data_IF_931656375487
#
_entry.id   IF_931656375487
#
_cell.length_a   1.000
_cell.length_b   1.000
_cell.length_c   1.000
_cell.angle_alpha   90.00
_cell.angle_beta   90.00
_cell.angle_gamma   90.00
#
_symmetry.space_group_name_H-M   'P 1'
#
loop_
_entity.id
_entity.type
_entity.pdbx_description
1 polymer ?
#
# COMPACT_ATOMS: atom_id res chain seq x y z
N UNK A 1 -10.45 11.18 -21.70
CA UNK A 1 -10.79 10.37 -20.67
C UNK A 1 -11.34 9.19 -20.39
N UNK A 2 -12.38 8.75 -21.31
CA UNK A 2 -12.48 7.33 -21.85
C UNK A 2 -11.63 6.23 -22.39
N UNK A 3 -10.84 7.52 -23.50
CA UNK A 3 -10.15 6.23 -24.03
C UNK A 3 -8.82 6.23 -23.04
N UNK A 4 -8.54 7.43 -22.34
CA UNK A 4 -6.99 6.96 -21.16
C UNK A 4 -6.86 6.14 -20.18
N UNK A 5 -8.86 6.34 -19.33
CA UNK A 5 -8.93 5.12 -18.65
C UNK A 5 -8.73 4.05 -18.88
N UNK A 6 -9.95 3.82 -20.39
CA UNK A 6 -9.55 2.05 -20.65
C UNK A 6 -7.97 1.82 -21.56
N UNK A 7 -7.28 2.69 -21.90
CA UNK A 7 -6.14 1.98 -22.06
C UNK A 7 -4.99 2.26 -21.29
N UNK A 8 -5.44 2.72 -19.83
CA UNK A 8 -4.20 2.52 -18.41
C UNK A 8 -4.97 0.76 -18.41
N UNK A 9 -6.15 0.28 -18.13
CA UNK A 9 -7.10 -0.69 -17.77
C UNK A 9 -6.13 -2.07 -18.49
N UNK A 10 -6.20 -1.69 -19.98
CA UNK A 10 -5.88 -2.65 -20.63
C UNK A 10 -4.23 -2.92 -20.46
N UNK A 11 -3.64 -2.34 -20.32
CA UNK A 11 -2.03 -2.04 -20.23
C UNK A 11 -2.06 -2.81 -18.95
N UNK A 12 -2.75 -2.43 -18.14
CA UNK A 12 -2.61 -3.57 -16.80
C UNK A 12 -2.89 -4.39 -16.43
N UNK A 13 -3.57 -5.00 -17.87
CA UNK A 13 -4.15 -6.32 -17.58
C UNK A 13 -3.40 -6.96 -18.83
N UNK A 14 -2.49 -6.61 -19.70
CA UNK A 14 -1.48 -7.07 -20.62
C UNK A 14 -0.61 -7.43 -19.85
N UNK A 15 0.26 -6.80 -19.18
CA UNK A 15 1.15 -6.81 -18.01
C UNK A 15 0.89 -8.03 -17.07
N UNK A 16 -0.54 -8.59 -16.95
CA UNK A 16 -0.91 -9.67 -15.95
C UNK A 16 -0.86 -8.89 -14.73
N UNK A 17 -1.46 -7.76 -14.68
CA UNK A 17 -1.54 -7.11 -13.01
C UNK A 17 -3.21 -7.11 -13.21
N UNK A 18 -3.22 -6.93 -12.02
CA UNK A 18 -4.94 -7.11 -11.40
C UNK A 18 -5.63 -5.25 -11.04
N UNK A 19 -6.53 -4.76 -11.33
CA UNK A 19 -7.10 -3.43 -11.81
C UNK A 19 -6.75 -3.05 -10.70
N UNK A 20 -6.88 -3.82 -9.03
CA UNK A 20 -6.83 -2.72 -8.34
C UNK A 20 -5.31 -2.80 -7.91
N UNK A 21 -4.58 -2.99 -8.50
CA UNK A 21 -3.10 -2.18 -8.39
C UNK A 21 -2.95 -1.12 -9.55
N UNK A 22 -3.86 -0.79 -10.26
CA UNK A 22 -4.02 0.15 -10.90
C UNK A 22 -2.59 1.47 -11.13
N UNK A 23 -3.21 2.11 -9.71
CA UNK A 23 -2.30 3.22 -9.22
C UNK A 23 -0.74 3.04 -8.67
N UNK A 24 -0.59 1.73 -8.82
CA UNK A 24 1.06 1.72 -8.31
C UNK A 24 1.62 2.27 -9.95
N UNK A 25 1.24 1.82 -11.00
CA UNK A 25 1.65 1.73 -12.46
C UNK A 25 1.21 3.12 -13.25
N UNK A 26 0.07 3.61 -12.85
CA UNK A 26 -0.49 4.44 -13.74
C UNK A 26 -0.96 5.73 -12.50
N UNK A 27 -0.59 6.71 -13.20
CA UNK A 27 -1.44 7.85 -12.66
C UNK A 27 -1.64 9.25 -13.59
N UNK A 28 -2.60 9.53 -13.65
CA UNK A 28 -3.07 10.60 -14.80
C UNK A 28 -3.23 12.09 -13.78
N UNK A 29 -2.52 12.95 -14.62
CA UNK A 29 -2.92 14.56 -13.90
C UNK A 29 -3.23 15.12 -14.86
N UNK A 30 -4.06 16.42 -14.85
CA UNK A 30 -4.90 17.38 -15.16
C UNK A 30 -5.97 16.78 -16.42
N UNK A 31 -6.68 16.13 -16.12
CA UNK A 31 -7.70 15.63 -16.41
C UNK A 31 -9.21 15.12 -15.46
N UNK A 32 -9.83 15.89 -14.91
CA UNK A 32 -10.90 15.70 -13.84
C UNK A 32 -11.66 14.23 -14.02
N UNK A 33 -11.88 14.44 -15.75
CA UNK A 33 -12.92 13.57 -15.92
C UNK A 33 -11.93 11.69 -15.71
N UNK A 34 -11.35 11.89 -16.08
CA UNK A 34 -10.50 10.63 -16.15
C UNK A 34 -11.23 9.35 -14.71
N UNK A 35 -10.88 10.21 -13.73
CA UNK A 35 -11.44 9.71 -12.21
C UNK A 35 -12.81 9.17 -12.38
N UNK A 36 -13.72 9.61 -13.01
CA UNK A 36 -15.05 9.21 -13.16
C UNK A 36 -15.64 8.35 -13.79
N UNK A 37 -14.59 8.20 -14.77
CA UNK A 37 -14.88 7.22 -15.93
C UNK A 37 -13.57 5.73 -15.52
N UNK A 38 -12.63 6.32 -14.91
CA UNK A 38 -12.25 5.03 -14.78
C UNK A 38 -13.06 3.95 -13.64
N UNK A 39 -13.72 4.82 -12.38
CA UNK A 39 -14.58 4.23 -11.52
C UNK A 39 -15.73 4.10 -12.01
N UNK A 40 -16.33 4.39 -13.46
CA UNK A 40 -17.14 3.54 -14.23
C UNK A 40 -16.83 2.23 -15.06
N UNK A 41 -15.97 2.53 -15.46
CA UNK A 41 -15.54 0.93 -16.40
C UNK A 41 -15.01 0.01 -14.87
N UNK A 42 -15.04 0.17 -13.74
CA UNK A 42 -14.49 -0.86 -12.65
C UNK A 42 -15.66 -0.69 -12.50
N UNK A 43 -16.30 -0.03 -11.88
CA UNK A 43 -17.94 -0.65 -11.78
C UNK A 43 -18.81 -1.70 -12.48
N UNK A 44 -18.60 -0.69 -13.66
CA UNK A 44 -20.19 -1.42 -14.85
C UNK A 44 -19.38 -2.75 -16.08
N UNK A 45 -18.08 -2.57 -16.09
CA UNK A 45 -17.36 -3.49 -16.54
C UNK A 45 -16.89 -4.51 -16.24
N UNK A 46 -16.33 -4.12 -14.65
CA UNK A 46 -15.15 -5.43 -13.85
C UNK A 46 -16.10 -5.96 -12.83
N UNK A 47 -16.98 -5.24 -12.38
CA UNK A 47 -17.49 -5.67 -11.16
C UNK A 47 -17.56 -5.00 -9.85
N UNK A 48 -16.51 -4.03 -9.76
CA UNK A 48 -16.08 -3.89 -8.42
C UNK A 48 -17.22 -3.05 -7.65
N UNK A 49 -16.87 -3.07 -6.37
CA UNK A 49 -18.22 -2.52 -5.46
C UNK A 49 -17.44 -0.46 -5.83
N UNK A 50 -18.41 -0.16 -4.80
CA UNK A 50 -17.97 1.41 -5.65
C UNK A 50 -17.00 1.88 -4.65
N UNK A 51 -16.80 0.95 -3.45
CA UNK A 51 -15.35 1.47 -2.48
C UNK A 51 -14.06 1.05 -2.98
N UNK A 52 -13.62 0.01 -3.62
CA UNK A 52 -12.93 -0.16 -4.34
C UNK A 52 -12.18 0.24 -5.70
N UNK A 53 -13.53 0.85 -6.30
CA UNK A 53 -13.24 1.60 -7.54
C UNK A 53 -12.80 3.12 -7.38
N UNK A 54 -13.61 3.25 -5.86
CA UNK A 54 -12.99 4.56 -5.51
C UNK A 54 -11.35 5.03 -5.12
N UNK A 55 -11.61 3.70 -4.42
CA UNK A 55 -9.61 3.77 -3.89
C UNK A 55 -8.63 3.49 -5.11
N UNK A 56 -9.22 2.98 -6.03
CA UNK A 56 -8.13 2.47 -7.46
C UNK A 56 -7.93 3.75 -7.84
N UNK A 57 -9.58 4.95 -7.91
CA UNK A 57 -9.12 5.87 -8.95
C UNK A 57 -8.42 7.07 -8.17
N UNK A 58 -8.50 6.75 -6.88
CA UNK A 58 -8.01 8.03 -5.86
C UNK A 58 -6.38 7.71 -5.63
N UNK A 59 -6.09 6.39 -6.38
CA UNK A 59 -4.40 6.14 -6.37
C UNK A 59 -4.02 6.50 -7.85
N UNK A 60 -4.95 6.27 -8.66
CA UNK A 60 -4.36 6.15 -9.74
C UNK A 60 -5.00 8.24 -10.54
N UNK A 61 -5.31 9.02 -10.21
CA UNK A 61 -5.58 10.42 -10.41
C UNK A 61 -5.51 11.00 -9.09
N UNK A 62 -5.04 12.16 -10.04
CA UNK A 62 -4.33 13.07 -8.86
C UNK A 62 -5.67 14.48 -8.23
N UNK A 63 -7.01 14.01 -9.12
CA UNK A 63 -8.23 14.96 -9.03
C UNK A 63 -9.41 13.79 -9.13
N UNK A 64 -10.34 13.23 -7.89
CA UNK A 64 -10.60 12.47 -7.92
C UNK A 64 -12.02 13.39 -7.91
N UNK A 65 -11.97 14.44 -7.22
CA UNK A 65 -13.57 14.93 -6.81
C UNK A 65 -14.29 15.40 -8.20
N UNK A 66 -13.58 15.36 -9.14
CA UNK A 66 -14.02 16.28 -10.91
C UNK A 66 -14.72 17.64 -10.41
N UNK A 67 -14.34 18.06 -9.35
CA UNK A 67 -14.36 19.82 -9.09
C UNK A 67 -13.95 20.46 -10.18
N UNK A 68 -15.46 21.79 -10.27
CA UNK A 68 -15.09 23.02 -11.11
C UNK A 68 -15.90 21.78 -12.91
N UNK A 69 -16.26 20.72 -13.15
CA UNK A 69 -17.01 19.81 -14.01
C UNK A 69 -18.24 20.04 -14.19
N UNK A 70 -19.09 20.84 -14.78
CA UNK A 70 -20.36 20.58 -15.55
C UNK A 70 -21.06 19.52 -15.69
N UNK A 71 -21.74 18.96 -14.58
CA UNK A 71 -22.40 17.45 -14.81
C UNK A 71 -22.92 17.54 -15.68
N UNK A 72 -24.26 18.62 -15.85
CA UNK A 72 -24.81 18.37 -17.16
C UNK A 72 -24.56 18.73 -18.70
N UNK A 73 -23.15 18.97 -18.86
CA UNK A 73 -22.78 18.97 -20.24
C UNK A 73 -22.42 17.57 -20.02
N UNK A 74 -21.64 17.03 -19.09
CA UNK A 74 -21.24 15.69 -18.91
C UNK A 74 -22.75 14.55 -19.53
N UNK A 75 -23.21 14.85 -19.29
CA UNK A 75 -25.20 14.12 -19.02
C UNK A 75 -25.26 13.83 -20.36
N UNK A 76 -25.41 15.08 -20.91
CA UNK A 76 -25.70 15.12 -22.61
C UNK A 76 -24.60 14.14 -23.45
N UNK A 77 -23.28 13.59 -22.68
CA UNK A 77 -22.60 12.99 -23.88
C UNK A 77 -22.53 11.50 -23.05
N UNK A 78 -22.71 12.05 -21.77
CA UNK A 78 -22.27 10.19 -20.74
C UNK A 78 -22.95 10.28 -19.88
N UNK A 79 -24.25 10.19 -19.72
CA UNK A 79 -25.05 9.62 -18.01
C UNK A 79 -25.03 9.05 -17.28
N UNK A 80 -24.01 8.09 -17.73
CA UNK A 80 -23.12 7.07 -16.49
C UNK A 80 -22.22 7.68 -16.02
N UNK A 81 -21.32 8.34 -16.74
CA UNK A 81 -20.42 9.36 -15.97
C UNK A 81 -20.46 10.61 -15.32
N UNK A 82 -22.02 11.31 -15.57
CA UNK A 82 -22.06 12.03 -14.90
C UNK A 82 -22.77 11.48 -13.73
N UNK A 83 -23.50 10.51 -13.82
CA UNK A 83 -24.03 9.88 -12.23
C UNK A 83 -22.75 9.34 -11.58
N UNK A 84 -22.22 8.62 -12.03
CA UNK A 84 -20.54 8.83 -10.95
C UNK A 84 -20.45 9.86 -10.47
N UNK A 85 -20.30 10.72 -11.24
CA UNK A 85 -19.77 12.28 -10.97
C UNK A 85 -20.82 12.86 -9.40
N UNK A 86 -22.05 12.66 -9.65
CA UNK A 86 -23.11 13.03 -8.84
C UNK A 86 -22.98 11.79 -7.54
N UNK A 87 -22.98 10.68 -7.87
CA UNK A 87 -22.24 10.25 -6.71
C UNK A 87 -20.97 9.92 -5.90
N UNK A 88 -19.47 10.40 -6.91
CA UNK A 88 -18.64 11.22 -6.22
C UNK A 88 -19.20 12.18 -4.91
N UNK A 89 -19.57 13.17 -5.84
CA UNK A 89 -19.81 14.51 -4.87
C UNK A 89 -20.64 14.23 -3.30
N UNK A 90 -21.66 13.11 -4.03
CA UNK A 90 -22.80 13.27 -2.38
C UNK A 90 -22.15 11.77 -1.59
N UNK A 91 -21.53 11.22 -1.80
CA UNK A 91 -20.67 9.99 -1.14
C UNK A 91 -19.59 9.81 -0.87
N UNK A 92 -18.58 10.49 -1.13
CA UNK A 92 -17.22 11.13 -0.69
C UNK A 92 -17.01 10.84 0.75
N UNK A 93 -17.78 11.35 1.45
CA UNK A 93 -17.73 11.08 3.06
C UNK A 93 -18.10 9.56 3.45
N UNK A 94 -19.07 9.27 2.89
CA UNK A 94 -19.32 7.86 3.37
C UNK A 94 -18.48 6.88 2.66
N UNK A 95 -17.72 7.02 1.93
CA UNK A 95 -16.44 6.16 1.64
C UNK A 95 -15.49 6.04 2.51
N UNK A 96 -15.08 4.55 2.68
CA UNK A 96 -14.17 4.05 3.24
C UNK A 96 -12.60 4.40 2.91
N UNK A 97 -11.78 5.32 3.33
CA UNK A 97 -10.85 5.75 3.35
C UNK A 97 -9.98 5.54 4.80
N UNK A 98 -8.68 4.85 4.94
CA UNK A 98 -8.17 4.44 5.77
C UNK A 98 -6.59 5.44 5.48
N UNK A 99 -5.80 5.30 7.02
CA UNK A 99 -4.33 5.85 6.92
C UNK A 99 -3.86 4.50 7.35
N UNK A 100 -2.43 3.94 6.92
CA UNK A 100 -1.70 3.12 7.57
C UNK A 100 -0.35 3.27 6.64
N UNK A 101 0.40 3.31 7.56
CA UNK A 101 2.54 3.29 7.08
C UNK A 101 2.28 2.73 8.30
N UNK A 102 3.44 1.10 7.89
CA UNK A 102 4.08 0.60 8.74
C UNK A 102 4.73 1.07 9.24
N UNK A 103 5.90 2.06 8.93
CA UNK A 103 6.98 2.83 9.28
C UNK A 103 6.61 4.27 10.33
N UNK A 104 5.46 4.29 11.11
CA UNK A 104 4.90 5.41 11.62
C UNK A 104 4.65 4.65 12.93
N UNK A 105 4.99 4.96 13.88
CA UNK A 105 4.81 4.59 15.25
C UNK A 105 3.30 5.00 15.78
N UNK A 106 2.82 5.72 15.51
CA UNK A 106 0.80 5.71 15.34
C UNK A 106 0.22 4.16 14.61
N UNK A 107 0.98 3.98 13.76
CA UNK A 107 0.45 2.58 12.62
C UNK A 107 1.11 1.12 13.65
N UNK A 108 2.52 1.61 13.89
CA UNK A 108 3.23 0.11 14.06
C UNK A 108 4.44 0.74 15.46
N UNK A 109 4.00 -0.47 16.40
CA UNK A 109 4.89 0.22 17.67
C UNK A 109 5.22 -1.48 18.59
N UNK A 110 6.30 -1.66 18.90
CA UNK A 110 7.80 -0.87 18.17
C UNK A 110 7.71 -1.21 16.69
N UNK A 111 8.18 0.17 16.44
CA UNK A 111 9.07 -0.34 14.83
C UNK A 111 10.29 -0.84 14.69
N UNK A 112 10.38 -1.38 13.38
CA UNK A 112 11.53 -2.29 12.97
C UNK A 112 11.47 -3.99 12.93
N UNK A 113 12.65 -4.55 13.02
CA UNK A 113 12.21 -6.29 13.79
C UNK A 113 12.28 -6.36 15.37
N UNK A 114 11.22 -7.23 15.61
CA UNK A 114 10.99 -7.38 17.34
C UNK A 114 11.46 -8.57 17.31
N UNK A 115 11.95 -8.45 18.67
CA UNK A 115 12.76 -9.77 19.57
C UNK A 115 11.15 -10.76 19.98
N UNK A 116 11.92 -12.24 20.07
CA UNK A 116 10.85 -13.07 20.48
C UNK A 116 10.31 -12.68 21.76
N UNK A 117 8.70 -12.83 21.97
CA UNK A 117 7.96 -12.07 22.87
C UNK A 117 8.36 -11.00 23.33
N UNK A 118 8.57 -9.63 22.07
CA UNK A 118 7.62 -8.34 22.53
C UNK A 118 6.23 -8.75 21.78
N UNK A 119 5.82 -7.63 22.97
CA UNK A 119 4.19 -7.19 22.46
C UNK A 119 4.35 -6.57 21.16
N UNK A 120 3.57 -6.68 19.78
CA UNK A 120 3.20 -5.33 18.99
C UNK A 120 2.09 -4.98 18.80
N UNK A 121 1.95 -3.37 18.98
CA UNK A 121 0.71 -3.00 18.42
C UNK A 121 0.47 -2.90 17.22
N UNK A 122 -0.35 -2.82 16.46
CA UNK A 122 -0.56 -2.43 15.09
C UNK A 122 -2.24 -1.62 15.25
N UNK A 123 -2.00 -0.56 14.50
CA UNK A 123 -3.28 0.38 14.42
C UNK A 123 -3.60 1.48 13.13
N UNK A 124 -4.19 1.09 12.27
CA UNK A 124 -4.65 1.94 11.86
C UNK A 124 -5.99 3.11 11.85
N UNK A 125 -5.96 4.23 11.14
CA UNK A 125 -6.67 5.04 11.21
C UNK A 125 -7.91 5.01 9.94
N UNK A 126 -9.47 5.36 10.34
CA UNK A 126 -10.44 5.55 9.49
C UNK A 126 -10.64 6.96 9.62
N UNK A 127 -10.70 7.62 8.11
CA UNK A 127 -10.29 8.95 7.38
C UNK A 127 -11.79 9.19 6.86
N UNK A 128 -12.56 8.19 6.31
CA UNK A 128 -14.08 7.89 5.98
C UNK A 128 -14.44 6.98 6.17
N UNK A 129 -15.98 6.83 5.93
CA UNK A 129 -16.81 5.58 5.94
C UNK A 129 -16.72 4.92 7.26
N UNK A 130 -17.40 3.95 7.23
CA UNK A 130 -18.18 3.34 8.49
C UNK A 130 -17.90 1.78 8.59
N UNK A 131 -16.84 1.55 9.46
CA UNK A 131 -16.46 0.88 9.93
C UNK A 131 -17.09 -0.36 10.95
N UNK A 132 -17.53 -1.67 10.25
CA UNK A 132 -18.79 -2.63 11.71
C UNK A 132 -17.16 -2.94 12.09
N UNK A 133 -16.43 -3.80 11.60
CA UNK A 133 -15.36 -4.77 12.81
C UNK A 133 -14.13 -4.83 11.60
N UNK A 134 -13.24 -4.57 12.34
CA UNK A 134 -12.12 -5.10 11.59
C UNK A 134 -10.97 -5.96 12.40
N UNK A 135 -10.63 -6.63 11.63
CA UNK A 135 -9.45 -8.13 12.42
C UNK A 135 -7.93 -7.89 11.38
N UNK A 136 -6.88 -8.04 12.42
CA UNK A 136 -5.51 -8.42 11.68
C UNK A 136 -5.75 -10.07 11.27
N UNK A 137 -5.16 -10.25 10.37
CA UNK A 137 -4.58 -11.25 9.76
C UNK A 137 -3.49 -11.64 9.75
N UNK A 138 -2.74 -12.77 10.57
CA UNK A 138 -1.07 -12.68 10.70
C UNK A 138 -1.23 -14.21 10.06
N UNK A 139 -0.38 -14.10 9.37
CA UNK A 139 0.18 -15.36 8.10
C UNK A 139 1.61 -15.69 8.55
N UNK A 140 1.65 -17.04 8.47
CA UNK A 140 2.71 -18.32 9.10
C UNK A 140 3.33 -19.22 8.16
N UNK A 141 4.17 -19.59 8.22
CA UNK A 141 4.38 -21.20 7.20
C UNK A 141 3.31 -21.99 8.21
N UNK A 142 3.12 -22.08 9.31
CA UNK A 142 2.25 -22.83 10.12
C UNK A 142 0.80 -22.44 9.95
N UNK A 143 0.18 -21.78 9.45
CA UNK A 143 -0.74 -21.18 8.85
C UNK A 143 -1.38 -19.29 9.31
N UNK A 144 -2.45 -19.50 9.23
CA UNK A 144 -3.28 -18.18 9.12
C UNK A 144 -4.04 -18.18 10.81
N UNK A 145 -3.91 -16.47 11.93
CA UNK A 145 -4.57 -16.69 12.72
C UNK A 145 -4.93 -15.34 12.73
N UNK A 146 -6.07 -15.07 12.90
CA UNK A 146 -6.72 -13.34 12.98
C UNK A 146 -7.12 -12.62 14.12
N UNK A 147 -6.93 -11.62 14.51
CA UNK A 147 -7.11 -11.13 16.15
C UNK A 147 -8.42 -10.08 15.53
N UNK A 148 -9.02 -10.26 16.62
CA UNK A 148 -10.01 -9.21 16.12
C UNK A 148 -9.53 -7.53 16.92
N UNK A 149 -9.35 -6.30 15.98
CA UNK A 149 -9.11 -5.31 16.12
C UNK A 149 -10.15 -4.48 17.17
N UNK A 150 -10.14 -3.48 18.31
CA UNK A 150 -10.61 -2.89 19.05
C UNK A 150 -10.70 -1.25 18.37
N UNK A 151 -11.79 -0.63 18.30
CA UNK A 151 -12.23 0.65 18.06
C UNK A 151 -11.67 1.53 19.23
N UNK A 152 -10.96 2.41 19.00
CA UNK A 152 -10.14 3.16 19.91
C UNK A 152 -10.42 4.82 19.18
N UNK A 153 -11.48 5.02 19.30
CA UNK A 153 -11.67 6.73 18.33
C UNK A 153 -12.21 6.59 17.21
N UNK A 154 -11.15 6.92 15.75
CA UNK A 154 -11.03 7.06 14.79
C UNK A 154 -10.48 5.48 14.64
N UNK A 155 -8.94 5.63 15.57
CA UNK A 155 -8.34 4.08 15.10
C UNK A 155 -8.77 2.69 15.47
N UNK A 156 -8.56 1.68 14.70
CA UNK A 156 -8.41 0.19 15.22
C UNK A 156 -7.27 -0.64 15.41
N UNK A 157 -7.20 -0.83 16.95
CA UNK A 157 -5.98 -1.54 17.13
C UNK A 157 -6.20 -2.73 17.40
N UNK A 158 -4.65 -3.26 17.81
CA UNK A 158 -4.69 -4.69 18.44
C UNK A 158 -3.25 -4.46 18.65
N UNK A 159 -2.84 -5.36 19.93
CA UNK A 159 -1.93 -5.75 20.84
C UNK A 159 -1.80 -7.28 20.92
N UNK A 160 -0.55 -7.62 20.43
CA UNK A 160 -0.35 -9.19 20.82
C UNK A 160 0.90 -9.47 20.47
N UNK A 161 1.39 -10.90 21.26
CA UNK A 161 3.15 -11.31 20.68
C UNK A 161 2.85 -12.08 19.82
N UNK A 162 3.45 -11.57 18.47
CA UNK A 162 3.11 -12.60 17.28
C UNK A 162 4.27 -13.83 17.48
N UNK A 163 5.64 -13.86 17.96
CA UNK A 163 6.28 -15.07 18.13
C UNK A 163 6.91 -15.06 19.47
N UNK A 164 7.09 -16.10 19.93
CA UNK A 164 8.02 -16.70 20.70
C UNK A 164 9.20 -17.37 20.24
N UNK A 165 9.15 -17.44 18.55
CA UNK A 165 10.31 -18.36 17.97
C UNK A 165 11.20 -16.87 17.19
N UNK A 166 12.02 -16.94 16.79
CA UNK A 166 12.53 -16.02 15.39
C UNK A 166 11.77 -16.39 13.94
N UNK A 167 10.89 -15.86 13.50
CA UNK A 167 10.55 -16.10 12.05
C UNK A 167 10.04 -14.42 11.25
N UNK A 168 9.71 -15.04 9.98
CA UNK A 168 9.29 -13.77 9.06
C UNK A 168 7.98 -14.14 9.44
N UNK A 169 6.75 -13.06 9.30
CA UNK A 169 5.69 -13.50 9.17
C UNK A 169 5.20 -12.37 8.31
N UNK A 170 3.93 -12.12 8.21
CA UNK A 170 3.03 -11.62 6.84
C UNK A 170 1.78 -11.18 7.76
N UNK A 171 1.63 -10.03 7.42
CA UNK A 171 0.47 -9.49 8.00
C UNK A 171 -0.65 -8.53 6.95
N UNK A 172 -1.81 -8.71 7.18
CA UNK A 172 -2.58 -7.58 6.65
C UNK A 172 -4.46 -7.53 7.15
N UNK A 173 -4.95 -6.35 6.84
CA UNK A 173 -6.07 -6.43 8.20
C UNK A 173 -7.38 -6.27 6.85
N UNK A 174 -8.26 -6.93 7.40
CA UNK A 174 -9.82 -7.02 7.16
C UNK A 174 -10.81 -6.30 7.52
N UNK A 175 -11.50 -5.83 6.56
CA UNK A 175 -11.92 -4.91 7.14
C UNK A 175 -13.63 -4.96 6.87
N UNK A 176 -14.57 -4.79 7.52
CA UNK A 176 -16.03 -5.46 7.13
C UNK A 176 -16.53 -3.43 6.87
N UNK A 177 -17.96 -3.60 6.11
CA UNK A 177 -18.58 -2.52 6.02
C UNK A 177 -19.90 -2.76 5.64
N UNK A 178 -20.78 -2.01 5.44
CA UNK A 178 -22.27 -2.13 4.95
C UNK A 178 -22.08 -2.87 3.75
N UNK A 179 -21.01 -2.12 2.97
CA UNK A 179 -21.27 -2.59 1.48
C UNK A 179 -19.95 -4.49 1.67
N UNK A 180 -19.66 -4.48 2.47
CA UNK A 180 -18.88 -5.75 2.25
C UNK A 180 -17.53 -6.04 3.02
N UNK A 181 -16.77 -6.70 2.98
CA UNK A 181 -15.32 -6.87 2.89
C UNK A 181 -14.60 -6.42 2.16
N UNK A 182 -13.20 -5.37 3.07
CA UNK A 182 -12.26 -4.97 1.90
C UNK A 182 -11.02 -5.29 2.59
N UNK A 183 -9.90 -5.23 2.24
CA UNK A 183 -8.42 -5.65 2.51
C UNK A 183 -7.58 -4.82 2.58
N UNK A 184 -6.99 -4.24 3.80
CA UNK A 184 -5.74 -3.13 3.92
C UNK A 184 -4.18 -3.73 3.80
N UNK A 185 -4.04 -3.97 2.63
CA UNK A 185 -2.59 -4.63 2.35
C UNK A 185 -1.53 -3.54 1.68
N UNK A 186 -0.52 -4.22 1.54
CA UNK A 186 0.76 -2.94 1.32
C UNK A 186 0.28 -2.13 -0.31
N UNK A 187 0.92 -1.46 -0.44
CA UNK A 187 1.04 -0.54 -1.98
C UNK A 187 2.48 -1.56 -2.24
N UNK A 188 2.59 -0.80 -3.53
CA UNK A 188 4.09 -1.07 -4.32
C UNK A 188 5.30 -0.92 -3.43
N UNK A 189 5.35 0.23 -2.52
CA UNK A 189 6.21 0.00 -1.26
C UNK A 189 6.58 -0.66 -0.65
N UNK A 190 5.33 -1.56 -0.09
CA UNK A 190 5.59 -2.37 0.85
C UNK A 190 5.13 -1.95 2.33
N UNK A 191 5.35 -0.90 2.81
CA UNK A 191 4.83 0.30 3.81
C UNK A 191 3.45 0.82 3.76
N UNK A 192 3.27 1.14 3.00
CA UNK A 192 1.93 2.28 3.04
C UNK A 192 0.81 1.35 2.79
N UNK A 193 -0.26 1.68 3.43
CA UNK A 193 -1.48 0.79 3.44
C UNK A 193 -2.46 1.10 2.70
N UNK A 194 -3.38 0.34 1.43
CA UNK A 194 -4.01 0.49 0.47
C UNK A 194 -5.49 -0.30 0.66
N UNK A 195 -6.46 0.17 0.34
CA UNK A 195 -7.99 -1.02 0.39
C UNK A 195 -7.77 -1.62 -1.27
N UNK A 196 -8.24 -2.67 -0.59
CA UNK A 196 -8.46 -3.94 -2.02
C UNK A 196 -9.69 -4.07 -1.93
N UNK A 197 -10.29 -4.71 -2.78
CA UNK A 197 -11.49 -5.59 -2.85
C UNK A 197 -11.49 -7.01 -2.57
N UNK A 198 -9.95 -7.37 -2.43
CA UNK A 198 -9.53 -8.73 -2.36
C UNK A 198 -7.95 -8.91 -1.72
N UNK A 199 -7.95 -9.68 -0.46
CA UNK A 199 -6.13 -10.01 -0.49
C UNK A 199 -4.84 -9.82 -1.52
N UNK A 200 -4.06 -8.64 -1.54
CA UNK A 200 -3.50 -8.05 -2.39
C UNK A 200 -2.18 -8.09 -1.57
N UNK A 201 -1.40 -8.57 -1.29
CA UNK A 201 -0.28 -8.73 -0.48
C UNK A 201 0.05 -8.87 1.34
N UNK A 202 1.05 -9.07 1.55
CA UNK A 202 1.01 -8.97 3.27
C UNK A 202 2.14 -8.06 3.79
N UNK A 203 1.96 -7.29 4.68
CA UNK A 203 3.40 -6.27 5.11
C UNK A 203 4.31 -6.94 6.31
N UNK A 204 5.17 -7.37 6.28
CA UNK A 204 6.48 -8.37 6.57
C UNK A 204 6.53 -7.67 7.93
N UNK A 205 7.05 -8.56 9.07
CA UNK A 205 6.70 -8.98 9.93
C UNK A 205 8.62 -9.86 10.32
N UNK A 206 9.31 -9.25 10.95
CA UNK A 206 10.88 -9.85 11.30
C UNK A 206 10.78 -10.43 13.07
N UNK A 207 10.81 -10.99 13.47
CA UNK A 207 10.83 -11.66 14.85
C UNK A 207 12.48 -12.36 14.88
N UNK A 208 13.22 -11.69 15.67
CA UNK A 208 14.72 -12.06 15.72
C UNK A 208 14.67 -12.40 17.39
N UNK A 209 15.84 -13.06 17.71
CA UNK A 209 16.78 -13.84 18.83
C UNK A 209 16.84 -12.58 19.83
N UNK A 210 15.90 -12.96 20.90
CA UNK A 210 16.32 -11.81 22.21
C UNK A 210 17.57 -11.42 22.52
N UNK A 211 18.48 -12.38 22.24
CA UNK A 211 19.98 -12.64 22.59
C UNK A 211 20.77 -11.40 21.87
N UNK A 212 20.41 -10.84 20.49
CA UNK A 212 21.08 -10.21 19.62
C UNK A 212 21.27 -9.16 20.20
N UNK A 213 22.60 -8.42 20.69
CA UNK A 213 22.51 -6.74 20.92
C UNK A 213 23.55 -6.46 19.90
N UNK A 214 23.39 -5.54 19.29
CA UNK A 214 24.33 -4.85 18.47
C UNK A 214 25.64 -4.12 19.61
N UNK A 215 26.58 -4.46 19.24
CA UNK A 215 28.08 -3.58 20.55
C UNK A 215 27.42 -1.78 20.52
N UNK A 216 27.86 -1.68 20.93
CA UNK A 216 27.67 -0.03 21.32
C UNK A 216 28.81 0.39 20.38
N UNK A 217 29.57 0.01 20.23
CA UNK A 217 30.86 0.80 18.82
C UNK A 217 30.10 1.23 17.81
N UNK A 218 29.76 -0.28 17.27
CA UNK A 218 28.68 -0.32 16.23
C UNK A 218 27.62 0.50 16.30
N UNK A 219 26.74 0.76 17.23
CA UNK A 219 25.29 0.96 17.14
C UNK A 219 25.76 2.66 17.01
N UNK A 220 27.13 3.04 17.05
CA UNK A 220 26.79 4.86 17.12
C UNK A 220 28.49 5.13 16.55
N UNK A 221 28.80 3.82 15.60
CA UNK A 221 30.25 4.19 14.93
C UNK A 221 29.81 4.42 13.59
N UNK A 222 30.43 5.21 12.56
CA UNK A 222 30.23 5.07 11.21
C UNK A 222 31.06 3.89 10.62
N UNK A 223 30.68 3.07 9.73
CA UNK A 223 31.64 2.30 8.98
C UNK A 223 31.51 3.04 7.78
N UNK A 224 33.05 2.75 6.92
CA UNK A 224 33.03 3.07 6.19
C UNK A 224 33.79 1.96 5.20
N UNK A 225 33.73 1.85 4.25
CA UNK A 225 33.78 0.29 3.59
C UNK A 225 34.79 0.67 1.98
N UNK A 226 35.78 0.66 1.66
CA UNK A 226 36.87 1.01 1.11
C UNK A 226 37.41 -0.13 0.16
N UNK A 227 36.89 0.03 -1.26
CA UNK A 227 36.94 -0.91 -2.65
C UNK A 227 38.45 -0.29 -2.45
N UNK A 228 39.53 -1.27 -2.68
CA UNK A 228 40.86 -0.71 -2.93
C UNK A 228 41.38 -0.68 -4.42
N UNK A 229 40.49 -1.39 -5.07
CA UNK A 229 40.03 -1.85 -6.32
C UNK A 229 39.58 -0.71 -7.57
N UNK A 230 38.96 0.39 -6.38
CA UNK A 230 37.67 1.55 -7.25
C UNK A 230 38.05 3.04 -6.19
N UNK A 231 38.89 3.18 -5.09
CA UNK A 231 38.77 3.70 -4.39
C UNK A 231 40.01 4.96 -4.88
N UNK A 232 41.13 4.68 -5.36
CA UNK A 232 42.54 5.61 -5.65
C UNK A 232 43.60 4.68 -6.43
N UNK A 233 44.46 5.00 -7.48
CA UNK A 233 45.21 4.63 -8.21
C UNK A 233 46.45 5.31 -7.65
N UNK A 234 46.93 4.64 -7.26
CA UNK A 234 48.63 5.91 -7.11
C UNK A 234 49.34 6.39 -8.18
N UNK A 235 49.23 5.41 -8.95
CA UNK A 235 49.46 5.62 -10.79
C UNK A 235 49.09 4.94 -11.77
N UNK A 236 49.33 5.45 -12.90
CA UNK A 236 48.43 4.78 -14.06
C UNK A 236 49.21 3.45 -14.64
N UNK A 237 50.63 2.90 -14.17
CA UNK A 237 51.15 1.81 -13.70
C UNK A 237 50.51 1.11 -13.01
N UNK A 238 49.92 1.51 -11.85
CA UNK A 238 49.20 0.40 -11.07
C UNK A 238 47.96 -0.01 -11.18
N UNK A 239 47.15 1.19 -11.81
CA UNK A 239 45.78 1.12 -12.45
C UNK A 239 45.57 0.09 -13.47
N UNK A 240 46.86 0.22 -14.78
CA UNK A 240 47.16 -0.75 -15.90
C UNK A 240 47.03 -2.43 -15.17
N UNK A 241 48.12 -2.63 -14.39
CA UNK A 241 48.33 -4.21 -13.64
C UNK A 241 47.11 -4.11 -13.18
N UNK A 242 46.08 -3.90 -12.56
CA UNK A 242 44.96 -3.85 -11.79
C UNK A 242 44.42 -4.33 -13.04
N UNK A 243 44.34 -3.95 -14.86
CA UNK A 243 42.81 -4.18 -15.31
C UNK A 243 43.26 -5.59 -15.51
N UNK A 244 44.71 -5.69 -16.24
CA UNK A 244 45.33 -6.50 -16.84
C UNK A 244 45.24 -7.74 -16.17
N UNK A 245 45.54 -7.71 -14.37
CA UNK A 245 44.99 -9.25 -13.45
C UNK A 245 43.39 -8.97 -14.13
N UNK A 246 42.64 -8.37 -13.49
CA UNK A 246 40.94 -8.49 -13.72
C UNK A 246 40.67 -9.12 -15.22
N UNK A 247 41.55 -9.27 -16.02
CA UNK A 247 40.90 -9.71 -17.59
C UNK A 247 41.77 -11.24 -17.88
N UNK A 248 42.62 -11.77 -17.06
CA UNK A 248 43.23 -13.14 -16.99
C UNK A 248 42.22 -14.03 -16.29
#
# INVERSE_FOLDING_TARGET
AAATADSAAQDCLRRGLTLDRLGEYFRSEGNPLVAPELMRLLMDDCGFSMNVAYNVAAHTCADIRADGIDTESVYQLQPRTAHVISLLRSAAASMLAVAYDSRREECRRPSGALRCGDELRLAFRVLSGCVRSAALVLCSDGGRMEYPMRREGQDYAVSFVPSEKPQALWYFFRIETEEGTHWLCPDGTGFIGRIYGRENGAFRLTVAMRQFDTPEWFRHGIMYQIFPDRFAFSDDDTARRGIEYHRA
#
